data_IF_131346211265
#
_entry.id   IF_131346211265
#
_cell.length_a   1.000
_cell.length_b   1.000
_cell.length_c   1.000
_cell.angle_alpha   90.00
_cell.angle_beta   90.00
_cell.angle_gamma   90.00
#
_symmetry.space_group_name_H-M   'P 1'
#
loop_
_entity.id
_entity.type
_entity.pdbx_description
1 polymer ?
#
# COMPACT_ATOMS: atom_id res chain seq x y z
N UNK A 1 9.49 12.19 22.13
CA UNK A 1 9.52 13.65 20.98
C UNK A 1 10.78 13.52 20.33
N UNK A 2 10.38 13.57 18.81
CA UNK A 2 9.55 13.51 18.29
C UNK A 2 9.37 12.79 16.75
N UNK A 3 8.25 11.99 16.53
CA UNK A 3 8.44 11.48 14.94
C UNK A 3 7.93 12.56 14.33
N UNK A 4 8.71 13.21 13.21
CA UNK A 4 8.80 13.74 12.51
C UNK A 4 8.52 12.30 11.15
N UNK A 5 7.78 12.68 10.39
CA UNK A 5 7.38 12.08 9.51
C UNK A 5 8.06 12.21 8.06
N UNK A 6 8.96 11.42 7.25
CA UNK A 6 9.53 11.66 6.15
C UNK A 6 8.00 11.68 5.42
N UNK A 7 7.37 13.00 4.59
CA UNK A 7 6.88 12.45 3.57
C UNK A 7 7.62 12.11 2.46
N UNK A 8 7.44 10.91 1.90
CA UNK A 8 7.82 10.06 0.87
C UNK A 8 7.63 11.26 -0.57
N UNK A 9 8.64 12.11 -0.67
CA UNK A 9 8.48 12.60 -1.72
C UNK A 9 8.46 11.99 -2.78
N UNK A 10 7.41 11.76 -3.64
CA UNK A 10 7.45 10.77 -4.94
C UNK A 10 8.12 11.78 -5.80
N UNK A 11 9.47 11.20 -5.78
CA UNK A 11 10.36 11.69 -6.99
C UNK A 11 9.61 12.10 -8.08
N UNK A 12 10.01 13.27 -8.35
CA UNK A 12 9.81 14.06 -9.97
C UNK A 12 9.93 13.08 -11.46
N UNK A 13 10.53 11.67 -11.00
CA UNK A 13 11.30 10.85 -11.57
C UNK A 13 10.04 9.63 -12.05
N UNK A 14 8.97 9.96 -10.85
CA UNK A 14 7.59 8.49 -10.90
C UNK A 14 7.07 8.82 -12.09
N UNK A 15 6.79 10.66 -11.53
CA UNK A 15 5.76 11.49 -12.83
C UNK A 15 6.13 11.50 -14.31
N UNK A 16 7.50 11.27 -14.69
CA UNK A 16 8.27 10.89 -15.72
C UNK A 16 8.20 9.60 -16.61
N UNK A 17 7.90 8.36 -15.79
CA UNK A 17 7.71 7.15 -16.01
C UNK A 17 6.58 6.70 -16.58
N UNK A 18 5.26 7.37 -16.93
CA UNK A 18 4.42 6.91 -17.33
C UNK A 18 3.96 8.32 -18.17
N UNK A 19 4.94 8.88 -19.12
CA UNK A 19 4.90 9.43 -20.59
C UNK A 19 4.98 8.21 -21.45
N UNK A 20 3.24 8.27 -21.92
CA UNK A 20 2.89 7.78 -23.03
C UNK A 20 3.86 8.65 -24.10
N UNK A 21 4.89 8.22 -25.27
CA UNK A 21 4.76 9.16 -26.20
C UNK A 21 3.64 8.88 -27.21
N UNK A 22 2.68 10.21 -26.84
CA UNK A 22 1.40 10.25 -27.60
C UNK A 22 2.19 10.93 -29.15
N UNK A 23 1.61 9.78 -29.82
CA UNK A 23 1.49 10.51 -31.36
C UNK A 23 0.22 11.57 -31.21
N UNK A 24 0.62 12.51 -32.33
CA UNK A 24 -0.33 13.54 -32.75
C UNK A 24 -1.49 12.61 -33.85
N UNK A 25 -2.35 12.60 -33.89
CA UNK A 25 -3.59 12.44 -34.55
C UNK A 25 -2.78 12.67 -36.45
N UNK A 26 -3.40 12.31 -37.35
CA UNK A 26 -2.79 12.41 -38.56
C UNK A 26 -3.00 13.74 -39.21
N UNK A 27 -4.47 14.05 -38.88
CA UNK A 27 -5.25 15.56 -39.28
C UNK A 27 -4.50 16.70 -38.27
N UNK A 28 -4.34 16.78 -36.81
CA UNK A 28 -3.28 17.76 -36.87
C UNK A 28 -2.39 17.66 -37.23
N UNK A 29 -1.92 16.95 -37.09
CA UNK A 29 -0.56 17.17 -37.93
C UNK A 29 -0.17 17.67 -39.40
N UNK A 30 -1.03 17.01 -40.27
CA UNK A 30 -1.39 17.75 -41.75
C UNK A 30 -1.41 18.93 -40.63
N UNK A 31 -2.13 19.80 -40.52
CA UNK A 31 -2.28 21.19 -39.92
C UNK A 31 -1.63 22.04 -39.32
N UNK A 32 -0.76 21.67 -38.51
CA UNK A 32 1.20 21.79 -38.15
C UNK A 32 1.81 21.76 -39.08
N UNK A 33 1.93 20.92 -39.76
CA UNK A 33 2.77 21.21 -41.00
C UNK A 33 2.64 22.07 -42.15
N UNK A 34 1.49 22.06 -42.26
CA UNK A 34 0.77 23.31 -43.05
C UNK A 34 0.96 24.48 -42.74
N UNK A 35 0.62 24.70 -41.41
CA UNK A 35 1.07 26.43 -40.61
C UNK A 35 2.51 26.56 -40.73
N UNK A 36 2.93 25.29 -40.73
CA UNK A 36 4.39 25.71 -40.22
C UNK A 36 5.44 26.11 -41.47
N UNK A 37 4.83 25.97 -42.28
CA UNK A 37 5.31 26.05 -43.66
C UNK A 37 5.12 27.57 -44.54
N UNK A 38 3.93 28.25 -44.07
CA UNK A 38 3.20 29.56 -44.04
C UNK A 38 4.52 30.49 -44.06
N UNK A 39 4.74 32.07 -45.00
CA UNK A 39 5.51 32.42 -45.06
C UNK A 39 4.90 33.64 -44.26
N UNK A 40 3.41 34.29 -44.12
CA UNK A 40 3.07 34.96 -43.50
C UNK A 40 2.21 34.33 -42.21
N UNK A 41 2.07 34.34 -41.10
CA UNK A 41 1.60 33.70 -39.88
C UNK A 41 0.10 34.56 -39.71
N UNK A 42 -0.27 35.71 -40.00
CA UNK A 42 -1.16 36.56 -40.18
C UNK A 42 -2.29 36.14 -40.73
N UNK A 43 -1.92 35.19 -42.24
CA UNK A 43 -2.86 34.89 -42.99
C UNK A 43 -3.76 33.30 -42.65
N UNK A 44 -3.80 33.15 -41.12
CA UNK A 44 -4.37 32.10 -40.37
C UNK A 44 -5.87 32.51 -40.32
N UNK A 45 -6.71 31.89 -40.41
CA UNK A 45 -8.27 32.28 -39.76
C UNK A 45 -8.06 31.69 -38.12
N UNK A 46 -9.51 32.48 -37.38
CA UNK A 46 -9.23 31.72 -36.15
C UNK A 46 -9.90 30.07 -35.70
N UNK A 47 -11.01 30.48 -36.82
CA UNK A 47 -11.30 28.65 -36.68
C UNK A 47 -9.84 27.83 -36.95
N UNK A 48 -8.72 27.88 -37.54
CA UNK A 48 -7.61 27.46 -37.97
C UNK A 48 -6.67 27.19 -36.41
N UNK A 49 -6.78 28.57 -36.02
CA UNK A 49 -6.10 28.91 -34.55
C UNK A 49 -6.69 28.09 -33.64
N UNK A 50 -7.60 27.85 -33.81
CA UNK A 50 -9.16 27.77 -32.38
C UNK A 50 -8.43 25.73 -32.70
N UNK A 51 -8.26 25.12 -33.64
CA UNK A 51 -8.50 23.76 -33.92
C UNK A 51 -6.94 23.30 -33.55
N UNK A 52 -5.55 24.31 -33.74
CA UNK A 52 -4.50 24.04 -33.19
C UNK A 52 -4.96 24.06 -31.84
N UNK A 53 -5.03 24.96 -31.15
CA UNK A 53 -5.43 24.89 -29.85
C UNK A 53 -6.55 24.08 -29.06
N UNK A 54 -6.88 23.51 -30.01
CA UNK A 54 -8.03 22.29 -29.22
C UNK A 54 -9.24 22.60 -28.69
N UNK A 55 -9.68 24.02 -29.10
CA UNK A 55 -10.68 25.09 -28.70
C UNK A 55 -12.00 24.67 -29.84
N UNK A 56 -13.16 25.17 -29.66
CA UNK A 56 -14.06 24.90 -30.34
C UNK A 56 -14.01 25.57 -31.46
N UNK A 57 -14.66 25.79 -32.71
CA UNK A 57 -15.23 26.39 -33.71
C UNK A 57 -15.38 28.18 -32.73
N UNK A 58 -15.23 29.18 -33.53
CA UNK A 58 -15.86 30.70 -33.30
C UNK A 58 -16.86 30.86 -33.10
N UNK A 59 -18.09 30.34 -33.73
CA UNK A 59 -19.13 31.12 -33.61
C UNK A 59 -19.80 30.03 -32.21
N UNK A 60 -19.39 29.02 -32.00
CA UNK A 60 -19.23 28.11 -30.89
C UNK A 60 -18.71 28.21 -29.54
N UNK A 61 -17.55 29.10 -29.93
CA UNK A 61 -16.18 29.45 -28.49
C UNK A 61 -17.35 30.90 -27.92
N UNK A 62 -17.83 31.86 -29.28
CA UNK A 62 -18.60 33.06 -28.63
C UNK A 62 -19.31 32.82 -27.89
N UNK A 63 -20.47 32.03 -28.36
CA UNK A 63 -21.67 31.13 -27.70
C UNK A 63 -21.47 30.61 -26.34
N UNK A 64 -20.86 29.48 -26.25
CA UNK A 64 -20.33 29.32 -24.54
C UNK A 64 -19.55 30.51 -23.92
N UNK A 65 -19.22 31.74 -24.56
CA UNK A 65 -18.65 32.95 -23.53
C UNK A 65 -19.65 33.64 -23.09
N UNK A 66 -20.50 34.14 -24.08
CA UNK A 66 -21.75 34.91 -23.85
C UNK A 66 -22.81 33.54 -23.19
N UNK A 67 -23.26 32.61 -22.94
CA UNK A 67 -23.66 31.81 -22.06
C UNK A 67 -23.39 31.79 -20.48
N UNK A 68 -21.45 32.02 -20.44
CA UNK A 68 -20.98 31.68 -19.11
C UNK A 68 -21.08 32.84 -18.57
N UNK A 69 -20.48 34.63 -19.30
CA UNK A 69 -20.34 35.45 -18.78
C UNK A 69 -20.66 36.36 -19.23
N UNK A 70 -21.91 36.39 -20.59
CA UNK A 70 -22.17 37.38 -20.93
C UNK A 70 -21.70 38.19 -21.82
N UNK A 71 -20.59 37.80 -22.43
CA UNK A 71 -19.79 39.03 -23.49
C UNK A 71 -19.24 37.99 -24.49
N UNK A 72 -18.86 37.84 -25.55
CA UNK A 72 -18.58 37.70 -26.67
C UNK A 72 -16.96 37.32 -26.39
N UNK A 73 -15.72 36.41 -26.83
CA UNK A 73 -14.57 36.28 -26.95
C UNK A 73 -13.97 37.48 -26.96
N UNK A 74 -13.82 38.40 -27.74
CA UNK A 74 -13.50 39.93 -28.64
C UNK A 74 -13.86 40.84 -27.33
N UNK A 75 -15.15 40.74 -26.68
CA UNK A 75 -15.26 41.35 -25.93
C UNK A 75 -14.91 41.53 -24.43
N UNK A 76 -14.75 40.18 -24.28
CA UNK A 76 -14.13 39.88 -23.28
C UNK A 76 -12.53 40.15 -23.20
N UNK A 77 -12.17 39.52 -24.12
CA UNK A 77 -10.31 40.38 -24.58
C UNK A 77 -10.45 42.09 -23.85
N UNK A 78 -11.41 42.82 -24.82
CA UNK A 78 -11.62 43.94 -24.44
C UNK A 78 -11.46 44.59 -23.13
N UNK A 79 -12.62 43.43 -22.46
CA UNK A 79 -12.33 44.10 -21.02
C UNK A 79 -11.41 43.97 -20.35
N UNK A 80 -10.41 42.80 -20.63
CA UNK A 80 -9.31 42.83 -19.81
C UNK A 80 -8.41 43.58 -20.49
N UNK A 81 -7.98 44.25 -21.61
CA UNK A 81 -7.16 45.18 -22.41
C UNK A 81 -7.49 46.57 -21.79
N UNK A 82 -9.03 47.20 -21.25
CA UNK A 82 -9.47 47.91 -20.57
C UNK A 82 -8.67 48.53 -19.04
N UNK A 83 -9.27 46.78 -18.32
CA UNK A 83 -9.37 46.92 -16.63
C UNK A 83 -9.27 45.07 -16.02
N UNK A 84 -8.03 44.50 -16.40
CA UNK A 84 -7.86 43.05 -15.65
C UNK A 84 -8.31 42.65 -14.53
N UNK A 85 -8.28 44.18 -13.48
CA UNK A 85 -8.90 43.94 -12.13
C UNK A 85 -10.09 43.84 -12.23
N UNK A 86 -11.32 44.01 -13.47
CA UNK A 86 -12.83 43.29 -13.26
C UNK A 86 -12.70 42.06 -13.70
N UNK A 87 -12.05 42.03 -13.61
CA UNK A 87 -12.48 39.97 -14.39
C UNK A 87 -12.87 39.17 -13.20
N UNK A 88 -13.62 38.91 -13.40
CA UNK A 88 -14.25 37.69 -12.50
C UNK A 88 -13.61 36.28 -12.67
N UNK A 89 -13.61 35.24 -11.68
CA UNK A 89 -12.70 34.17 -11.71
C UNK A 89 -12.95 33.47 -13.11
N UNK A 90 -14.19 33.33 -13.46
CA UNK A 90 -14.80 32.31 -14.59
C UNK A 90 -14.25 33.43 -15.87
N UNK A 91 -14.13 34.44 -16.20
CA UNK A 91 -14.00 35.33 -17.15
C UNK A 91 -12.53 35.57 -17.22
N UNK A 92 -11.54 35.31 -16.06
CA UNK A 92 -10.29 34.97 -16.20
C UNK A 92 -9.98 33.35 -16.68
N UNK A 93 -10.27 32.54 -16.13
CA UNK A 93 -10.58 31.26 -16.73
C UNK A 93 -11.15 30.59 -18.17
N UNK A 94 -11.75 31.38 -18.40
CA UNK A 94 -12.35 31.60 -20.17
C UNK A 94 -11.08 32.22 -21.31
N UNK A 95 -10.47 33.13 -20.89
CA UNK A 95 -9.31 33.76 -21.36
C UNK A 95 -8.10 32.76 -21.37
N UNK A 96 -7.76 32.14 -20.26
CA UNK A 96 -6.70 30.89 -19.94
C UNK A 96 -6.74 29.93 -20.37
N UNK A 97 -7.83 29.19 -20.18
CA UNK A 97 -8.03 27.71 -20.89
C UNK A 97 -9.36 27.13 -21.53
N UNK A 98 -10.12 28.99 -21.99
CA UNK A 98 -11.03 28.58 -23.01
C UNK A 98 -11.93 28.08 -22.60
N UNK A 99 -13.69 28.45 -23.61
CA UNK A 99 -14.96 28.30 -23.12
C UNK A 99 -15.33 27.02 -22.68
N UNK A 100 -14.44 26.31 -23.26
CA UNK A 100 -14.86 24.56 -22.42
C UNK A 100 -14.08 24.00 -21.41
N UNK A 101 -13.45 25.06 -20.42
CA UNK A 101 -12.71 24.60 -19.41
C UNK A 101 -13.79 24.52 -18.54
N UNK A 102 -13.70 23.30 -17.83
CA UNK A 102 -14.54 22.93 -16.41
C UNK A 102 -13.66 22.83 -15.11
N UNK A 103 -14.17 23.29 -13.76
CA UNK A 103 -12.90 23.05 -12.91
C UNK A 103 -12.68 21.92 -12.17
N UNK A 104 -13.71 20.54 -12.58
CA UNK A 104 -13.53 19.26 -12.04
C UNK A 104 -13.13 18.80 -13.06
N UNK A 105 -12.39 18.97 -14.31
CA UNK A 105 -11.99 18.29 -15.59
C UNK A 105 -10.65 18.59 -16.13
N UNK A 106 -9.59 18.95 -15.79
CA UNK A 106 -9.06 19.96 -15.93
C UNK A 106 -7.99 19.26 -17.86
N UNK A 107 -8.89 18.04 -18.00
CA UNK A 107 -8.29 17.84 -19.30
C UNK A 107 -9.58 18.91 -20.24
N UNK A 108 -10.33 19.48 -20.07
CA UNK A 108 -11.27 19.80 -20.71
C UNK A 108 -10.73 21.59 -20.93
N UNK A 109 -11.10 22.35 -22.21
CA UNK A 109 -10.70 23.39 -22.41
C UNK A 109 -9.47 23.29 -23.50
N UNK A 110 -8.53 24.87 -23.64
CA UNK A 110 -7.16 24.57 -24.68
C UNK A 110 -6.68 23.32 -24.12
N UNK A 111 -5.84 22.60 -25.58
CA UNK A 111 -4.91 22.39 -25.14
C UNK A 111 -3.90 22.82 -24.53
N UNK A 112 -3.65 21.93 -23.18
CA UNK A 112 -2.14 22.76 -22.38
C UNK A 112 -1.10 22.87 -22.59
N UNK A 113 0.09 23.50 -22.52
CA UNK A 113 1.66 23.22 -23.21
C UNK A 113 1.88 22.02 -22.47
N UNK A 114 1.74 21.26 -21.76
CA UNK A 114 1.65 20.30 -20.84
C UNK A 114 1.92 18.58 -22.11
N UNK A 115 0.15 19.03 -22.82
CA UNK A 115 -0.22 17.95 -23.80
C UNK A 115 1.33 18.06 -24.74
N UNK A 116 1.74 19.08 -25.44
CA UNK A 116 2.95 18.47 -26.44
C UNK A 116 3.97 18.46 -25.68
N UNK A 117 4.23 18.12 -24.54
CA UNK A 117 5.42 17.56 -23.83
C UNK A 117 5.13 16.11 -23.61
N UNK A 118 4.22 15.77 -23.98
CA UNK A 118 3.93 13.65 -24.33
C UNK A 118 4.15 13.72 -25.93
N UNK A 119 4.16 14.63 -26.14
CA UNK A 119 4.42 14.35 -28.01
C UNK A 119 5.79 13.69 -27.71
N UNK A 120 6.27 12.96 -29.24
CA UNK A 120 7.57 12.72 -29.86
C UNK A 120 8.09 13.74 -30.18
N UNK A 121 9.25 13.97 -29.74
CA UNK A 121 10.30 14.91 -29.79
C UNK A 121 9.88 15.60 -31.61
N UNK A 122 10.17 15.32 -32.49
CA UNK A 122 10.01 15.61 -33.93
C UNK A 122 8.32 16.65 -33.89
N UNK A 123 7.38 16.04 -33.27
CA UNK A 123 6.22 16.57 -33.36
C UNK A 123 5.90 17.63 -32.12
N UNK A 124 6.84 17.43 -30.93
CA UNK A 124 6.61 18.72 -30.10
C UNK A 124 7.74 20.04 -30.85
N UNK A 125 8.96 19.35 -31.37
CA UNK A 125 9.21 20.89 -31.82
C UNK A 125 8.34 21.71 -33.16
N UNK A 126 7.58 20.40 -33.72
CA UNK A 126 6.68 21.13 -34.59
C UNK A 126 5.58 22.27 -34.11
N UNK A 127 4.76 21.45 -33.16
CA UNK A 127 4.01 22.31 -31.83
C UNK A 127 4.73 23.73 -31.62
N UNK A 128 6.14 23.69 -30.77
CA UNK A 128 6.62 24.66 -30.42
C UNK A 128 7.15 26.04 -31.82
N UNK A 129 7.23 25.40 -32.95
CA UNK A 129 7.14 26.27 -34.45
C UNK A 129 6.53 26.88 -34.63
N UNK A 130 5.42 26.29 -34.53
CA UNK A 130 3.92 26.79 -35.01
C UNK A 130 3.64 27.73 -33.90
N UNK A 131 3.70 27.84 -32.46
CA UNK A 131 3.09 28.38 -31.75
C UNK A 131 4.11 29.71 -31.50
N UNK A 132 5.39 29.68 -31.69
CA UNK A 132 6.42 30.60 -31.58
C UNK A 132 5.61 31.42 -32.91
N UNK A 133 5.82 31.11 -33.94
CA UNK A 133 5.19 31.96 -35.25
C UNK A 133 3.61 32.33 -35.27
N UNK A 134 2.85 32.23 -34.40
CA UNK A 134 1.61 31.99 -34.15
C UNK A 134 1.76 33.14 -32.91
N UNK A 135 2.76 33.83 -32.26
CA UNK A 135 2.73 34.65 -31.04
C UNK A 135 2.09 35.44 -31.64
N UNK A 136 1.11 35.66 -31.29
CA UNK A 136 0.65 37.68 -31.48
C UNK A 136 1.09 38.58 -29.81
N UNK A 137 1.70 39.38 -30.25
CA UNK A 137 1.91 40.54 -28.08
C UNK A 137 0.54 40.87 -27.81
N UNK A 138 -0.57 40.73 -28.62
CA UNK A 138 -1.83 41.65 -28.18
C UNK A 138 -2.23 40.34 -27.08
N UNK A 139 -2.77 39.03 -28.20
CA UNK A 139 -3.29 37.56 -27.04
C UNK A 139 -2.18 37.60 -26.31
N UNK A 140 -0.85 37.94 -26.44
CA UNK A 140 0.23 37.40 -25.01
C UNK A 140 0.17 38.28 -23.85
N UNK A 141 -0.50 39.56 -24.14
CA UNK A 141 -0.52 40.76 -23.16
C UNK A 141 -1.89 40.10 -22.18
N UNK A 142 -2.75 39.91 -23.47
CA UNK A 142 -4.48 39.95 -22.59
C UNK A 142 -3.93 38.60 -21.74
N UNK A 143 -3.65 37.43 -22.33
CA UNK A 143 -3.44 36.07 -21.19
C UNK A 143 -2.26 36.49 -20.31
N UNK A 144 -1.10 37.44 -20.07
CA UNK A 144 -0.60 37.72 -19.02
C UNK A 144 -1.76 38.67 -17.73
N UNK A 145 -1.79 39.45 -18.43
CA UNK A 145 -3.35 39.92 -17.56
C UNK A 145 -4.21 39.93 -17.29
N UNK A 146 -4.98 38.62 -17.61
CA UNK A 146 -5.88 37.56 -17.14
C UNK A 146 -4.65 36.83 -16.24
N UNK A 147 -3.89 36.50 -16.31
CA UNK A 147 -3.08 35.63 -15.34
C UNK A 147 -2.44 35.98 -14.12
N UNK A 148 -2.21 37.15 -14.25
CA UNK A 148 -2.03 38.05 -13.23
C UNK A 148 -3.29 38.42 -12.22
N UNK A 149 -4.74 38.68 -12.68
CA UNK A 149 -5.79 38.41 -12.00
C UNK A 149 -6.36 37.20 -11.52
N UNK A 150 -6.09 36.14 -12.73
CA UNK A 150 -6.25 34.47 -11.77
C UNK A 150 -5.76 33.78 -10.59
N UNK A 151 -4.56 34.73 -10.69
CA UNK A 151 -3.50 34.59 -9.32
C UNK A 151 -3.87 34.96 -8.35
N UNK A 152 -4.09 36.86 -8.50
CA UNK A 152 -4.62 36.99 -7.29
C UNK A 152 -6.17 36.54 -6.73
N UNK A 153 -6.94 36.30 -7.69
CA UNK A 153 -8.30 35.94 -7.26
C UNK A 153 -8.31 34.46 -7.01
N UNK A 154 -7.28 33.70 -7.08
CA UNK A 154 -6.81 32.57 -6.34
C UNK A 154 -6.07 32.74 -5.12
N UNK A 155 -5.50 33.53 -4.82
CA UNK A 155 -4.72 33.96 -3.82
C UNK A 155 -5.53 34.55 -2.73
N UNK A 156 -7.21 35.26 -3.30
CA UNK A 156 -7.75 35.33 -2.33
C UNK A 156 -8.79 33.90 -1.52
N UNK A 157 -8.67 33.69 -2.48
CA UNK A 157 -9.65 32.10 -2.35
C UNK A 157 -8.66 30.76 -1.66
N UNK A 158 -7.48 31.04 -0.97
CA UNK A 158 -6.76 29.75 -0.66
C UNK A 158 -7.19 29.30 0.58
N UNK A 159 -7.49 30.17 1.63
CA UNK A 159 -8.04 29.61 3.27
C UNK A 159 -9.03 28.54 2.81
N UNK A 160 -9.68 28.81 2.23
CA UNK A 160 -11.10 27.87 1.99
C UNK A 160 -10.93 27.03 0.70
N UNK A 161 -9.56 27.00 -0.03
CA UNK A 161 -9.21 25.75 -1.00
C UNK A 161 -8.35 24.80 0.15
N UNK A 162 -7.64 24.90 1.17
CA UNK A 162 -7.30 24.34 2.01
C UNK A 162 -7.63 24.02 2.69
N UNK A 163 -8.78 24.95 3.28
CA UNK A 163 -9.92 24.30 4.12
C UNK A 163 -10.69 22.62 3.39
N UNK A 164 -11.07 23.04 1.93
CA UNK A 164 -11.81 22.19 1.47
C UNK A 164 -10.84 20.92 0.83
N UNK A 165 -9.17 20.89 0.96
CA UNK A 165 -8.50 19.67 0.95
C UNK A 165 -8.16 19.22 2.18
N UNK A 166 -7.95 20.04 3.23
CA UNK A 166 -7.73 19.27 4.55
C UNK A 166 -9.25 18.48 4.89
N UNK A 167 -10.59 18.92 4.45
CA UNK A 167 -11.54 18.42 4.62
C UNK A 167 -11.50 16.79 4.01
N UNK A 168 -11.28 17.29 2.88
CA UNK A 168 -11.42 15.95 1.75
C UNK A 168 -10.46 14.68 2.12
N UNK A 169 -8.76 15.37 2.56
CA UNK A 169 -7.86 14.67 3.05
C UNK A 169 -8.76 14.12 4.55
N UNK A 170 -9.26 14.33 5.47
CA UNK A 170 -9.94 13.75 6.68
C UNK A 170 -10.83 12.49 6.47
N UNK A 171 -11.94 13.25 4.97
CA UNK A 171 -12.64 12.26 4.33
C UNK A 171 -12.17 10.93 3.50
N UNK A 172 -11.11 11.20 3.26
CA UNK A 172 -10.35 10.29 2.53
C UNK A 172 -9.40 9.25 3.57
N UNK A 173 -9.07 10.14 5.03
CA UNK A 173 -8.31 9.06 6.00
C UNK A 173 -9.14 8.15 6.40
N UNK A 174 -10.23 8.78 6.73
CA UNK A 174 -11.91 8.50 7.65
C UNK A 174 -12.25 7.06 6.52
N UNK A 175 -12.63 7.62 5.24
CA UNK A 175 -13.20 5.98 4.37
C UNK A 175 -12.20 4.99 4.52
N UNK A 176 -10.47 5.34 4.32
CA UNK A 176 -9.33 4.50 4.38
C UNK A 176 -9.25 3.91 5.63
N UNK A 177 -9.96 4.47 7.25
CA UNK A 177 -9.78 3.70 8.33
C UNK A 177 -11.63 2.81 8.41
N UNK A 178 -12.28 3.04 8.15
CA UNK A 178 -13.39 2.50 7.96
C UNK A 178 -13.45 1.01 7.15
N UNK A 179 -13.08 1.47 5.61
CA UNK A 179 -12.69 0.53 4.58
C UNK A 179 -11.37 -0.91 5.33
N UNK A 180 -10.36 -0.04 6.08
CA UNK A 180 -9.50 -0.99 7.14
C UNK A 180 -10.52 -2.14 8.03
N UNK A 181 -11.11 -1.45 9.10
CA UNK A 181 -11.96 -1.71 10.05
C UNK A 181 -12.59 -2.82 9.66
N UNK A 182 -13.95 -2.76 8.63
CA UNK A 182 -15.03 -3.20 8.31
C UNK A 182 -14.09 -4.65 7.57
N UNK A 183 -12.23 -4.55 6.46
CA UNK A 183 -12.28 -5.80 6.13
C UNK A 183 -11.59 -6.59 7.09
N UNK A 184 -11.49 -6.25 8.48
CA UNK A 184 -10.10 -6.68 9.25
C UNK A 184 -11.18 -8.30 9.69
N UNK A 185 -10.63 -9.59 9.69
CA UNK A 185 -10.68 -10.22 10.56
C UNK A 185 -11.32 -10.43 12.08
N UNK A 186 -11.52 -11.38 12.41
CA UNK A 186 -12.68 -10.74 13.89
C UNK A 186 -11.42 -11.25 14.68
N UNK A 187 -10.96 -12.51 14.69
CA UNK A 187 -9.64 -12.64 15.59
C UNK A 187 -8.68 -11.62 15.87
N UNK A 188 -8.19 -11.00 14.53
CA UNK A 188 -7.19 -10.01 14.32
C UNK A 188 -7.89 -8.66 15.29
N UNK A 189 -9.38 -8.41 15.42
CA UNK A 189 -9.77 -7.52 16.03
C UNK A 189 -9.65 -7.99 17.53
N UNK A 190 -10.38 -9.19 17.89
CA UNK A 190 -9.66 -9.76 19.32
C UNK A 190 -8.70 -9.27 19.85
N UNK A 191 -7.33 -9.94 18.88
CA UNK A 191 -5.88 -9.65 19.50
C UNK A 191 -5.58 -8.08 19.79
N UNK A 192 -6.02 -7.18 19.06
CA UNK A 192 -6.06 -5.44 18.97
C UNK A 192 -6.81 -5.20 20.02
N UNK A 193 -8.08 -5.68 20.67
CA UNK A 193 -8.55 -5.23 21.69
C UNK A 193 -8.27 -5.42 22.57
N UNK A 194 -7.71 -6.45 22.56
CA UNK A 194 -7.07 -7.32 24.30
C UNK A 194 -5.76 -6.37 24.71
N UNK A 195 -5.24 -5.43 23.60
CA UNK A 195 -3.96 -4.48 23.72
C UNK A 195 -3.10 -5.37 24.68
N UNK A 196 -2.59 -5.96 24.57
CA UNK A 196 -1.31 -6.89 24.77
C UNK A 196 -0.41 -6.15 24.66
N UNK A 197 0.43 -5.76 25.46
CA UNK A 197 1.14 -4.93 25.11
C UNK A 197 2.67 -5.84 24.79
N UNK A 198 2.76 -6.78 25.35
CA UNK A 198 3.16 -7.95 24.62
C UNK A 198 2.91 -9.11 24.57
N UNK A 199 3.02 -9.93 23.43
CA UNK A 199 2.22 -11.36 22.88
C UNK A 199 3.65 -12.29 22.58
N UNK A 200 3.52 -13.52 22.52
CA UNK A 200 4.70 -14.59 22.32
C UNK A 200 4.89 -15.82 23.06
N UNK A 201 5.63 -16.79 22.52
CA UNK A 201 5.47 -18.35 23.26
C UNK A 201 6.54 -17.95 24.33
N UNK A 202 7.13 -18.85 25.77
CA UNK A 202 8.25 -19.06 25.90
C UNK A 202 8.83 -20.19 25.03
N UNK A 203 9.89 -19.96 24.16
CA UNK A 203 10.71 -21.00 23.55
C UNK A 203 11.91 -21.50 24.30
N UNK A 204 11.84 -22.83 24.01
CA UNK A 204 13.68 -23.78 24.76
C UNK A 204 14.16 -24.09 23.95
N UNK A 205 15.62 -24.02 23.75
CA UNK A 205 16.66 -24.14 22.83
C UNK A 205 16.64 -25.47 24.09
N UNK A 206 17.23 -26.73 23.12
CA UNK A 206 17.54 -27.86 23.65
C UNK A 206 19.08 -28.39 23.04
N UNK A 207 19.32 -27.50 22.02
CA UNK A 207 20.66 -28.47 21.48
C UNK A 207 21.63 -27.64 21.48
N UNK A 208 22.62 -27.80 22.30
CA UNK A 208 24.11 -26.98 23.02
C UNK A 208 25.81 -27.37 22.20
N UNK A 209 25.32 -28.56 21.17
CA UNK A 209 26.33 -28.86 21.00
C UNK A 209 27.36 -28.06 19.93
N UNK A 210 28.44 -28.08 19.66
CA UNK A 210 29.65 -27.08 19.15
C UNK A 210 29.03 -26.62 17.70
N UNK A 211 29.08 -25.25 17.57
CA UNK A 211 28.42 -24.68 16.62
C UNK A 211 26.90 -24.71 15.96
N UNK A 212 26.55 -24.91 17.34
CA UNK A 212 24.84 -24.44 17.34
C UNK A 212 24.38 -23.61 17.83
N UNK A 213 25.06 -22.89 18.33
CA UNK A 213 24.75 -21.23 19.13
C UNK A 213 24.67 -20.20 17.65
N UNK A 214 25.44 -20.20 16.91
CA UNK A 214 25.41 -19.64 15.01
C UNK A 214 23.91 -19.90 15.07
N UNK A 215 23.45 -21.54 14.86
CA UNK A 215 22.40 -21.88 14.42
C UNK A 215 21.12 -21.52 15.12
N UNK A 216 21.32 -21.41 16.38
CA UNK A 216 20.52 -20.82 17.16
C UNK A 216 20.00 -18.97 16.81
N UNK A 217 21.30 -18.49 16.49
CA UNK A 217 20.98 -16.90 16.30
C UNK A 217 20.26 -16.72 15.22
N UNK A 218 20.66 -17.91 14.02
CA UNK A 218 19.94 -17.94 12.62
C UNK A 218 18.22 -17.98 13.50
N UNK A 219 17.95 -19.40 14.02
CA UNK A 219 16.74 -19.50 14.21
C UNK A 219 16.10 -18.38 14.56
N UNK A 220 16.61 -17.46 15.46
CA UNK A 220 15.95 -16.39 16.33
C UNK A 220 15.33 -15.15 14.76
N UNK A 221 16.31 -15.11 14.80
CA UNK A 221 16.61 -14.17 12.69
C UNK A 221 15.00 -14.43 11.77
N UNK A 222 14.72 -16.28 11.45
CA UNK A 222 13.77 -16.45 11.11
C UNK A 222 12.53 -16.52 11.55
N UNK A 223 12.59 -17.15 12.97
CA UNK A 223 11.58 -16.88 13.82
C UNK A 223 10.96 -15.54 13.63
N UNK A 224 11.52 -14.34 13.77
CA UNK A 224 11.03 -13.32 13.96
C UNK A 224 10.61 -12.75 12.57
N UNK A 225 11.60 -13.10 11.37
CA UNK A 225 10.94 -12.41 10.36
C UNK A 225 9.44 -13.36 9.89
N UNK A 226 9.24 -14.56 10.06
CA UNK A 226 9.04 -15.01 9.90
C UNK A 226 7.15 -14.25 10.48
N UNK A 227 7.54 -14.08 11.74
CA UNK A 227 6.21 -13.22 12.72
C UNK A 227 6.15 -12.07 12.07
N UNK A 228 7.29 -11.19 11.18
CA UNK A 228 6.96 -9.84 10.75
C UNK A 228 5.96 -10.27 9.42
N UNK A 229 5.72 -11.95 8.58
CA UNK A 229 5.47 -11.78 7.70
C UNK A 229 4.20 -12.24 7.34
N UNK A 230 4.16 -13.31 8.29
CA UNK A 230 2.64 -14.03 8.60
C UNK A 230 1.81 -12.34 9.38
N UNK A 231 2.26 -11.82 10.41
CA UNK A 231 1.48 -10.42 10.74
C UNK A 231 1.08 -9.68 9.94
N UNK A 232 1.89 -9.09 8.59
CA UNK A 232 2.18 -7.79 7.98
C UNK A 232 1.39 -8.46 6.50
N UNK A 233 1.67 -9.60 6.16
CA UNK A 233 1.38 -10.37 4.46
C UNK A 233 0.46 -11.06 4.78
N UNK A 234 -0.16 -12.18 5.76
CA UNK A 234 -1.18 -12.70 5.93
C UNK A 234 -2.49 -12.17 6.79
N UNK A 235 -2.41 -12.62 7.97
CA UNK A 235 -3.18 -11.19 8.91
C UNK A 235 -3.29 -10.25 8.59
N UNK A 236 -4.40 -10.22 7.35
CA UNK A 236 -5.21 -9.01 6.66
C UNK A 236 -5.09 -7.70 7.84
N UNK A 237 -4.83 -6.85 7.37
CA UNK A 237 -4.13 -5.61 8.66
C UNK A 237 -4.13 -6.04 9.90
N UNK A 238 -2.60 -6.45 10.27
CA UNK A 238 -2.63 -7.18 11.67
C UNK A 238 -1.11 -6.53 11.73
N UNK A 239 -0.34 -5.96 10.70
CA UNK A 239 0.65 -4.95 11.13
C UNK A 239 1.03 -4.50 12.14
N UNK A 240 0.42 -3.90 12.86
CA UNK A 240 0.28 -2.95 14.02
C UNK A 240 0.58 -4.08 15.29
N UNK A 241 0.27 -5.15 15.24
CA UNK A 241 0.73 -6.57 16.10
C UNK A 241 2.20 -6.83 16.27
N UNK A 242 2.84 -6.56 15.16
CA UNK A 242 3.94 -7.26 14.98
C UNK A 242 5.10 -6.27 15.68
N UNK A 243 5.14 -5.23 16.07
CA UNK A 243 5.41 -4.30 17.16
C UNK A 243 5.11 -4.58 18.85
N UNK A 244 4.73 -5.78 19.19
CA UNK A 244 4.29 -6.06 20.55
C UNK A 244 4.41 -7.45 20.22
N UNK A 245 4.21 -8.25 19.35
CA UNK A 245 4.55 -9.54 19.49
C UNK A 245 6.50 -9.70 19.38
N UNK A 246 6.45 -10.63 21.04
CA UNK A 246 7.63 -10.86 21.54
C UNK A 246 7.53 -12.48 22.11
N UNK A 247 8.22 -13.20 21.73
CA UNK A 247 8.31 -14.24 22.17
C UNK A 247 9.42 -14.46 23.39
N UNK A 248 9.54 -15.30 24.69
CA UNK A 248 10.94 -15.05 25.24
C UNK A 248 11.29 -16.49 25.14
N UNK A 249 12.71 -16.39 24.20
CA UNK A 249 13.65 -17.47 24.18
C UNK A 249 14.34 -17.87 25.31
N UNK A 250 14.23 -19.27 25.64
CA UNK A 250 15.22 -19.38 26.89
C UNK A 250 16.48 -20.23 26.39
N UNK A 251 16.98 -19.93 26.94
CA UNK A 251 18.49 -20.69 26.65
C UNK A 251 19.51 -20.78 27.60
N UNK A 252 19.50 -21.94 28.15
CA UNK A 252 20.09 -22.52 29.71
C UNK A 252 20.96 -24.02 28.96
N UNK A 253 22.32 -23.67 28.77
CA UNK A 253 22.96 -25.16 28.58
C UNK A 253 22.50 -26.09 29.62
N UNK A 254 22.01 -26.21 31.10
CA UNK A 254 21.51 -27.04 31.21
C UNK A 254 20.52 -27.66 30.28
N UNK A 255 19.53 -27.04 29.78
CA UNK A 255 18.69 -28.07 29.02
C UNK A 255 19.18 -28.51 27.80
N UNK A 256 20.69 -28.96 27.11
CA UNK A 256 20.49 -29.66 26.72
C UNK A 256 20.77 -31.07 26.90
N UNK A 257 20.05 -31.66 25.67
CA UNK A 257 19.43 -33.26 25.25
C UNK A 257 18.30 -33.32 26.33
N UNK A 258 17.35 -32.35 26.89
CA UNK A 258 16.80 -32.21 28.13
C UNK A 258 15.05 -32.97 27.22
N UNK A 259 14.35 -33.94 28.14
CA UNK A 259 13.52 -34.62 27.40
C UNK A 259 12.47 -33.59 27.75
N UNK A 260 10.98 -33.92 26.69
CA UNK A 260 10.07 -32.80 27.29
C UNK A 260 9.55 -32.76 28.77
N UNK A 261 9.05 -34.33 29.34
CA UNK A 261 9.04 -34.29 31.27
C UNK A 261 9.87 -32.89 31.76
N UNK A 262 11.10 -33.05 31.79
CA UNK A 262 11.91 -32.02 31.89
C UNK A 262 11.28 -30.73 31.87
N UNK A 263 11.60 -30.47 30.37
CA UNK A 263 11.24 -29.02 30.04
C UNK A 263 9.43 -28.47 30.60
N UNK A 264 8.64 -29.39 30.56
CA UNK A 264 6.99 -29.10 31.26
C UNK A 264 7.24 -29.25 32.80
N UNK A 265 8.30 -29.59 33.26
CA UNK A 265 8.39 -28.86 35.08
C UNK A 265 9.54 -27.46 34.80
N UNK A 266 10.52 -27.52 34.10
CA UNK A 266 11.09 -26.07 34.10
C UNK A 266 9.76 -24.88 33.70
N UNK A 267 8.96 -25.18 32.36
CA UNK A 267 8.11 -24.12 32.14
C UNK A 267 6.85 -24.04 33.73
N UNK A 268 6.71 -25.25 33.96
CA UNK A 268 5.93 -25.12 35.27
C UNK A 268 6.67 -23.95 36.51
N UNK A 269 7.34 -24.46 36.74
CA UNK A 269 8.24 -23.55 37.84
C UNK A 269 8.40 -22.40 37.11
N UNK A 270 8.66 -21.76 36.52
CA UNK A 270 9.00 -20.51 35.59
C UNK A 270 7.80 -19.74 35.78
N UNK A 271 6.32 -20.55 35.54
CA UNK A 271 5.16 -19.96 35.60
C UNK A 271 4.93 -19.76 37.22
N UNK A 272 5.24 -20.72 38.14
CA UNK A 272 4.61 -20.39 39.45
C UNK A 272 5.74 -19.67 40.25
N UNK A 273 6.75 -19.24 39.47
CA UNK A 273 7.86 -18.27 40.49
C UNK A 273 7.96 -16.90 39.42
N UNK A 274 6.90 -16.47 38.32
CA UNK A 274 6.59 -15.35 37.81
C UNK A 274 7.84 -15.14 37.03
N UNK A 275 8.47 -16.22 36.32
CA UNK A 275 10.13 -15.95 35.65
C UNK A 275 9.38 -15.77 34.13
N UNK A 276 8.20 -16.34 33.96
CA UNK A 276 7.61 -15.75 32.73
C UNK A 276 7.05 -14.67 32.36
N UNK A 277 7.58 -13.61 31.46
CA UNK A 277 7.06 -12.20 31.67
C UNK A 277 5.45 -12.07 31.03
N UNK A 278 4.93 -10.49 31.66
CA UNK A 278 3.69 -10.92 31.14
C UNK A 278 3.19 -10.42 29.81
N UNK A 279 1.93 -11.22 29.49
CA UNK A 279 1.42 -11.10 28.10
C UNK A 279 2.23 -12.65 27.14
N UNK A 280 3.33 -13.72 28.03
CA UNK A 280 3.67 -14.72 26.92
C UNK A 280 2.40 -15.71 27.42
N UNK A 281 2.00 -16.49 26.61
CA UNK A 281 1.41 -18.03 26.63
C UNK A 281 1.72 -18.76 27.94
N UNK A 282 0.99 -19.02 29.01
CA UNK A 282 1.67 -19.97 29.88
C UNK A 282 0.84 -21.01 30.10
N UNK A 283 -0.05 -21.44 28.97
CA UNK A 283 -0.30 -22.82 28.34
C UNK A 283 0.17 -23.26 27.52
N UNK A 284 1.06 -22.70 27.17
CA UNK A 284 1.91 -23.61 25.95
C UNK A 284 3.10 -22.73 25.64
N UNK A 285 4.28 -23.91 25.20
CA UNK A 285 5.65 -23.49 25.14
C UNK A 285 6.03 -24.42 23.34
N UNK A 286 6.66 -23.73 23.37
CA UNK A 286 7.77 -24.29 21.66
C UNK A 286 9.14 -24.90 22.27
N UNK A 287 9.67 -26.06 21.79
CA UNK A 287 11.06 -26.47 21.78
C UNK A 287 11.88 -26.33 20.28
N UNK A 288 12.86 -25.95 20.28
CA UNK A 288 14.06 -26.11 19.38
C UNK A 288 15.34 -26.92 19.41
N UNK A 289 15.00 -28.16 19.14
CA UNK A 289 15.94 -29.17 19.61
C UNK A 289 16.82 -29.26 18.12
N UNK A 290 17.58 -30.87 17.73
CA UNK A 290 18.48 -30.75 17.18
C UNK A 290 18.08 -30.83 15.92
N UNK A 291 16.81 -31.37 15.71
CA UNK A 291 16.34 -31.21 14.13
C UNK A 291 15.53 -30.17 13.86
N UNK A 292 15.46 -29.34 14.55
CA UNK A 292 15.01 -27.79 14.04
C UNK A 292 16.20 -27.13 13.34
N UNK A 293 17.69 -27.18 14.27
CA UNK A 293 18.23 -26.38 14.42
C UNK A 293 19.45 -27.52 13.26
N UNK A 294 19.29 -28.49 12.96
CA UNK A 294 19.72 -28.67 11.43
C UNK A 294 19.29 -28.85 10.22
N UNK A 295 17.62 -27.82 10.20
CA UNK A 295 16.92 -28.30 9.54
C UNK A 295 17.87 -27.26 8.37
N UNK A 296 17.61 -28.05 7.08
CA UNK A 296 17.88 -26.97 5.77
C UNK A 296 18.29 -25.24 5.88
N UNK A 297 16.61 -24.96 6.05
CA UNK A 297 16.29 -23.41 6.28
C UNK A 297 17.16 -22.75 7.17
N UNK A 298 17.91 -23.43 8.16
CA UNK A 298 18.51 -22.55 9.09
C UNK A 298 19.98 -22.84 8.50
N UNK A 299 20.93 -23.51 7.94
CA UNK A 299 21.84 -24.28 7.59
C UNK A 299 22.13 -22.96 5.98
N UNK A 300 21.31 -23.03 5.00
CA UNK A 300 21.34 -22.15 3.96
C UNK A 300 19.96 -20.80 4.28
N UNK A 301 19.80 -20.11 4.99
CA UNK A 301 19.19 -18.73 5.62
C UNK A 301 18.15 -18.64 4.19
N UNK A 302 17.71 -19.80 4.08
CA UNK A 302 16.27 -19.69 2.50
C UNK A 302 15.68 -19.25 2.89
N UNK A 303 14.59 -18.38 2.40
CA UNK A 303 13.42 -17.66 2.46
C UNK A 303 12.60 -18.93 1.97
N UNK A 304 11.37 -19.05 2.58
CA UNK A 304 10.67 -19.76 2.11
C UNK A 304 10.37 -19.27 0.61
N UNK A 305 9.65 -20.25 0.08
CA UNK A 305 9.47 -20.15 -1.68
C UNK A 305 8.09 -20.06 -1.64
N UNK A 306 7.13 -19.46 -2.74
CA UNK A 306 5.66 -20.21 -2.55
C UNK A 306 5.65 -21.17 -4.03
N UNK A 307 4.78 -22.02 -3.39
CA UNK A 307 4.53 -23.27 -4.80
C UNK A 307 4.56 -22.58 -5.87
N UNK A 308 5.27 -23.11 -6.95
CA UNK A 308 4.65 -23.73 -8.23
C UNK A 308 3.76 -24.43 -8.83
N UNK A 309 3.04 -24.52 -10.00
CA UNK A 309 1.60 -25.00 -9.67
C UNK A 309 2.51 -26.76 -9.90
N UNK A 310 1.78 -27.42 -9.51
CA UNK A 310 2.10 -29.16 -9.35
C UNK A 310 2.90 -29.69 -8.22
N UNK A 311 3.49 -28.52 -7.51
CA UNK A 311 4.51 -29.03 -6.53
C UNK A 311 4.03 -29.33 -4.75
N UNK A 312 4.84 -30.10 -4.69
CA UNK A 312 4.35 -30.53 -2.86
C UNK A 312 4.01 -29.50 -2.73
N UNK A 313 3.42 -29.77 -1.32
CA UNK A 313 2.70 -28.52 -0.62
C UNK A 313 4.08 -27.66 0.46
N UNK A 314 4.18 -26.34 0.26
CA UNK A 314 4.70 -25.94 0.89
C UNK A 314 5.53 -25.86 2.76
N UNK A 315 4.32 -26.44 3.25
CA UNK A 315 3.99 -26.58 4.69
C UNK A 315 4.98 -27.97 4.47
N UNK A 316 4.99 -29.06 4.01
CA UNK A 316 6.20 -29.91 4.04
C UNK A 316 7.64 -29.56 3.85
N UNK A 317 8.13 -28.22 3.71
CA UNK A 317 9.57 -27.83 3.23
C UNK A 317 9.90 -26.47 4.55
N UNK A 318 9.08 -26.22 5.15
CA UNK A 318 9.06 -25.28 5.98
C UNK A 318 9.84 -25.88 7.39
N UNK A 319 10.23 -25.06 8.51
CA UNK A 319 10.44 -25.55 9.50
C UNK A 319 9.64 -25.50 10.76
N UNK A 320 9.36 -26.77 11.32
CA UNK A 320 8.21 -27.00 12.08
C UNK A 320 8.70 -27.21 13.74
N UNK A 321 8.54 -26.74 14.39
CA UNK A 321 8.08 -26.57 16.00
C UNK A 321 7.17 -27.61 16.77
N UNK A 322 7.75 -27.99 17.98
CA UNK A 322 6.98 -28.83 18.66
C UNK A 322 6.23 -27.71 19.54
N UNK A 323 5.27 -27.83 19.81
CA UNK A 323 4.31 -27.21 20.46
C UNK A 323 3.88 -27.91 21.69
N UNK A 324 4.54 -27.88 22.57
CA UNK A 324 4.25 -28.61 24.14
C UNK A 324 3.30 -28.33 25.06
N UNK A 325 1.89 -28.94 25.84
CA UNK A 325 1.18 -29.01 26.70
C UNK A 325 1.73 -29.01 27.97
N UNK A 326 1.96 -27.90 28.57
CA UNK A 326 3.10 -28.08 30.23
C UNK A 326 1.97 -29.25 30.86
N UNK A 327 0.93 -28.82 30.90
CA UNK A 327 -0.01 -29.65 32.30
C UNK A 327 -0.56 -30.77 31.38
N UNK A 328 -0.11 -31.33 30.52
CA UNK A 328 -0.66 -32.94 29.94
C UNK A 328 0.22 -34.00 30.84
N UNK A 329 -0.94 -34.81 31.27
CA UNK A 329 -0.73 -35.92 32.08
C UNK A 329 -0.69 -37.13 31.21
N UNK A 330 0.06 -38.03 31.64
CA UNK A 330 -0.32 -39.39 30.53
C UNK A 330 -1.54 -39.98 30.89
N UNK A 331 -2.00 -39.80 31.80
CA UNK A 331 -3.71 -40.20 32.61
C UNK A 331 -4.74 -40.46 31.00
N UNK A 332 -4.94 -38.80 30.79
CA UNK A 332 -5.96 -38.37 29.97
C UNK A 332 -6.11 -38.83 28.74
N UNK A 333 -5.44 -39.53 27.66
CA UNK A 333 -5.76 -39.89 26.83
C UNK A 333 -4.86 -40.91 26.10
N UNK A 334 -5.52 -42.01 25.23
CA UNK A 334 -4.16 -42.93 24.49
C UNK A 334 -3.99 -42.90 23.14
N UNK A 335 -4.00 -41.83 23.12
CA UNK A 335 -3.78 -40.53 21.42
C UNK A 335 -3.37 -40.15 21.79
N UNK A 336 -2.85 -39.06 22.28
CA UNK A 336 -1.48 -37.93 22.40
C UNK A 336 -0.72 -37.65 23.17
N UNK A 337 0.16 -37.26 22.63
CA UNK A 337 1.46 -37.41 23.70
C UNK A 337 2.18 -35.78 24.41
N UNK A 338 0.99 -35.33 24.36
CA UNK A 338 0.89 -33.79 24.83
C UNK A 338 1.82 -33.01 24.51
N UNK A 339 2.28 -33.00 23.38
CA UNK A 339 2.70 -32.25 21.99
C UNK A 339 2.23 -32.09 20.65
N UNK A 340 2.00 -30.89 20.12
CA UNK A 340 1.96 -31.06 18.68
C UNK A 340 2.99 -30.48 17.36
N UNK A 341 3.60 -30.96 16.50
CA UNK A 341 4.27 -30.75 15.30
C UNK A 341 3.38 -29.82 14.37
N UNK A 342 4.00 -27.97 14.72
CA UNK A 342 3.57 -27.11 13.78
C UNK A 342 4.56 -26.12 13.14
N UNK A 343 4.42 -26.41 11.97
CA UNK A 343 5.15 -25.68 10.78
C UNK A 343 4.95 -23.77 11.40
N UNK A 344 6.49 -23.18 11.48
CA UNK A 344 6.57 -22.49 12.09
C UNK A 344 5.92 -21.29 11.50
N UNK A 345 5.38 -21.00 10.00
CA UNK A 345 4.36 -19.68 10.01
C UNK A 345 2.91 -20.08 10.64
N UNK A 346 2.48 -20.84 10.45
CA UNK A 346 1.20 -21.60 11.39
C UNK A 346 1.34 -21.14 13.24
N UNK A 347 2.67 -21.12 13.44
CA UNK A 347 2.57 -20.74 14.97
C UNK A 347 2.06 -19.85 15.79
N UNK A 348 1.90 -19.04 14.90
CA UNK A 348 1.33 -17.77 15.40
C UNK A 348 0.08 -17.86 15.17
N UNK A 349 -0.87 -18.35 14.16
CA UNK A 349 -2.16 -19.18 14.60
C UNK A 349 -2.23 -19.54 15.97
N UNK A 350 -1.26 -20.30 15.97
CA UNK A 350 -1.41 -21.20 17.49
C UNK A 350 -1.63 -20.45 18.60
N UNK A 351 -0.84 -19.59 18.16
CA UNK A 351 -0.73 -18.56 19.61
C UNK A 351 -2.04 -17.47 19.55
N UNK A 352 -2.26 -17.21 18.50
CA UNK A 352 -3.98 -16.58 18.91
C UNK A 352 -4.75 -17.57 19.72
N UNK A 353 -4.89 -18.91 19.13
CA UNK A 353 -5.85 -19.80 20.12
C UNK A 353 -4.96 -20.22 21.88
N UNK A 354 -4.30 -19.84 21.99
CA UNK A 354 -3.46 -20.09 23.30
C UNK A 354 -3.85 -19.00 24.28
N UNK A 355 -4.25 -17.49 23.50
CA UNK A 355 -4.61 -16.49 24.25
C UNK A 355 -6.11 -16.22 24.03
N UNK A 356 -7.09 -16.52 22.87
CA UNK A 356 -8.24 -16.85 22.83
C UNK A 356 -8.78 -17.81 22.42
N UNK A 357 -8.82 -19.24 23.59
CA UNK A 357 -8.78 -20.59 23.47
C UNK A 357 -10.61 -20.61 23.18
N UNK A 358 -10.83 -20.83 22.11
CA UNK A 358 -12.22 -21.69 21.82
C UNK A 358 -12.77 -23.00 22.52
N UNK A 359 -11.46 -23.54 22.70
CA UNK A 359 -11.62 -25.02 23.48
C UNK A 359 -11.11 -25.11 25.08
N UNK A 360 -11.42 -25.87 25.88
CA UNK A 360 -10.71 -26.33 27.01
C UNK A 360 -9.67 -27.09 26.48
N UNK A 361 -9.75 -28.17 25.44
CA UNK A 361 -9.29 -29.32 24.46
C UNK A 361 -7.85 -28.93 24.03
N UNK A 362 -6.55 -29.15 23.95
CA UNK A 362 -5.61 -28.73 23.52
C UNK A 362 -5.91 -29.90 21.76
N UNK A 363 -6.46 -30.52 21.68
CA UNK A 363 -6.25 -31.50 20.76
C UNK A 363 -7.64 -30.84 20.09
N UNK A 364 -8.62 -30.40 20.18
CA UNK A 364 -9.40 -29.56 19.73
C UNK A 364 -9.17 -28.23 19.34
N UNK A 365 -7.99 -27.64 19.59
CA UNK A 365 -7.41 -26.33 19.30
C UNK A 365 -6.82 -26.65 18.13
N UNK A 366 -5.97 -27.66 18.33
CA UNK A 366 -4.85 -28.16 17.15
C UNK A 366 -5.99 -28.90 15.72
N UNK A 367 -6.72 -29.33 15.82
CA UNK A 367 -7.78 -30.01 14.87
C UNK A 367 -8.17 -28.12 14.23
N UNK A 368 -8.22 -27.50 14.79
CA UNK A 368 -9.21 -25.60 14.17
C UNK A 368 -8.08 -25.93 13.82
N UNK A 369 -6.71 -25.45 14.25
CA UNK A 369 -5.66 -24.71 13.64
C UNK A 369 -4.96 -25.07 12.57
N UNK A 370 -4.86 -26.38 12.70
CA UNK A 370 -4.60 -27.02 11.36
C UNK A 370 -5.75 -27.42 10.09
N UNK A 371 -6.25 -27.76 10.34
CA UNK A 371 -7.94 -27.93 9.20
C UNK A 371 -8.63 -26.78 9.09
N UNK A 372 -8.83 -26.14 9.82
CA UNK A 372 -9.70 -25.14 9.80
C UNK A 372 -9.59 -24.17 8.43
N UNK A 373 -10.32 -23.65 7.84
CA UNK A 373 -10.27 -22.00 7.29
C UNK A 373 -9.96 -20.81 7.72
N UNK A 374 -8.21 -20.77 7.75
CA UNK A 374 -8.10 -19.85 7.69
C UNK A 374 -9.25 -18.73 7.34
N UNK A 375 -9.77 -18.23 8.18
CA UNK A 375 -10.65 -17.80 8.00
C UNK A 375 -11.07 -16.45 6.39
N UNK A 376 -11.06 -16.69 5.46
CA UNK A 376 -10.31 -15.97 4.39
C UNK A 376 -9.29 -14.65 4.55
N UNK A 377 -8.02 -15.55 4.36
CA UNK A 377 -6.92 -14.27 4.94
C UNK A 377 -6.65 -14.16 3.22
N UNK A 378 -5.82 -12.82 2.93
CA UNK A 378 -5.70 -12.25 1.67
C UNK A 378 -5.15 -12.82 0.58
N UNK A 379 -5.92 -12.69 -0.31
CA UNK A 379 -5.88 -13.77 -1.68
C UNK A 379 -4.34 -13.59 -2.14
N UNK A 380 -3.73 -12.68 -1.67
CA UNK A 380 -2.30 -12.73 -2.26
C UNK A 380 -1.35 -13.17 -1.67
N UNK A 381 -1.67 -13.27 -0.07
CA UNK A 381 -0.54 -14.24 1.09
C UNK A 381 0.28 -14.97 0.83
N UNK A 382 1.41 -14.46 1.07
CA UNK A 382 2.74 -15.32 0.79
C UNK A 382 2.50 -17.16 1.06
N UNK A 383 1.80 -17.38 2.09
CA UNK A 383 1.91 -18.77 2.80
C UNK A 383 0.60 -18.89 2.45
N UNK A 384 0.35 -20.44 1.50
CA UNK A 384 -1.03 -20.75 0.11
C UNK A 384 -1.74 -21.17 1.46
N UNK A 385 -1.72 -21.77 2.66
CA UNK A 385 -2.80 -22.01 4.09
C UNK A 385 -3.38 -20.49 4.65
N UNK A 386 -3.41 -19.66 3.50
CA UNK A 386 -3.41 -18.15 3.87
C UNK A 386 -4.65 -17.56 2.93
N UNK A 387 -4.27 -18.26 1.94
CA UNK A 387 -5.29 -18.06 0.84
C UNK A 387 -6.50 -18.38 0.33
N UNK A 388 -7.25 -17.97 -0.13
CA UNK A 388 -8.89 -17.89 -0.72
C UNK A 388 -9.14 -19.12 -1.16
N UNK A 389 -10.11 -19.92 -0.99
CA UNK A 389 -9.96 -21.36 -2.41
C UNK A 389 -9.16 -22.49 -3.04
N UNK A 390 -8.72 -22.97 -1.79
CA UNK A 390 -7.88 -24.31 -1.46
C UNK A 390 -8.95 -24.82 -0.80
N UNK A 391 -10.30 -25.43 -1.23
CA UNK A 391 -11.03 -26.28 -0.56
C UNK A 391 -9.89 -27.79 -0.45
N UNK A 392 -10.09 -28.19 1.18
CA UNK A 392 -8.87 -29.24 1.55
C UNK A 392 -10.12 -30.44 0.37
N UNK A 393 -9.71 -30.71 -0.30
CA UNK A 393 -10.32 -31.79 -1.07
C UNK A 393 -8.89 -33.22 -0.89
N UNK A 394 -9.31 -33.56 0.47
CA UNK A 394 -8.58 -34.89 1.00
C UNK A 394 -9.77 -35.74 1.43
N UNK A 395 -10.21 -36.91 1.49
CA UNK A 395 -11.20 -37.70 1.43
C UNK A 395 -11.62 -38.02 2.85
#
# INVERSE_FOLDING_TARGET
MSLKGKEVELSREVHLILRRNLRMSPQDRALYERVATLKDPTSIARAEKNQLDGLPPPDEEDRLCVEKVGLAMAELKDKVAVSHVTLTQEEADIILFGATWELDNPASGKRYLLWSMDLVEAERQLVEKVQTSLGNPYDNAIKRLAGKRWDELRQLDQPAREQRREQKAQEMRAAFAAQREAGRPRWVQEMLAAKLAHWGFVIFRTDYREGKDKKWHVFKGVYRMTAAIVLRDCWNKANTLVTTQKSFLVSDPKLDGASLDTLRERFKRMRENDEIPSGRATDCFLVVDEAVLDHNVISTKTLYKPKSPGEADPWDTTLSLRAVDPDYNNTDTLNFEGYITIPLPKVFDWLYYCFMPKSKYWKTRYLITKGGPAEVMDPDAPYPAYRSGMESLLP
#
